data_IF_608750379929
#
_entry.id   IF_608750379929
#
_cell.length_a   1.000
_cell.length_b   1.000
_cell.length_c   1.000
_cell.angle_alpha   90.00
_cell.angle_beta   90.00
_cell.angle_gamma   90.00
#
_symmetry.space_group_name_H-M   'P 1'
#
loop_
_entity.id
_entity.type
_entity.pdbx_description
1 polymer ?
#
# COMPACT_ATOMS: atom_id res chain seq x y z
N UNK A 1 11.09 53.65 -9.89
CA UNK A 1 12.04 52.41 -8.88
C UNK A 1 10.59 51.40 -9.05
N UNK A 2 9.51 51.32 -9.01
CA UNK A 2 8.76 50.55 -8.53
C UNK A 2 8.67 49.55 -9.47
N UNK A 3 8.20 50.27 -11.18
CA UNK A 3 8.51 49.47 -12.26
C UNK A 3 9.72 48.23 -12.63
N UNK A 4 10.68 48.68 -12.58
CA UNK A 4 11.99 47.78 -12.59
C UNK A 4 11.81 46.75 -11.52
N UNK A 5 11.25 46.78 -10.45
CA UNK A 5 10.82 45.94 -9.04
C UNK A 5 10.20 44.66 -9.06
N UNK A 6 9.14 45.73 -10.19
CA UNK A 6 7.91 44.76 -10.69
C UNK A 6 8.58 43.68 -12.17
N UNK A 7 9.18 44.11 -12.76
CA UNK A 7 10.05 43.31 -13.65
C UNK A 7 10.68 42.22 -13.45
N UNK A 8 11.41 42.69 -12.25
CA UNK A 8 12.25 41.56 -11.59
C UNK A 8 12.00 40.56 -11.13
N UNK A 9 10.57 40.88 -10.20
CA UNK A 9 9.92 39.99 -9.45
C UNK A 9 9.02 38.94 -10.53
N UNK A 10 8.48 39.76 -11.73
CA UNK A 10 8.09 38.78 -13.00
C UNK A 10 9.12 37.76 -13.80
N UNK A 11 10.29 38.57 -14.04
CA UNK A 11 11.22 37.34 -14.49
C UNK A 11 11.45 36.07 -13.31
N UNK A 12 11.74 36.70 -12.24
CA UNK A 12 12.14 35.50 -11.05
C UNK A 12 10.86 34.56 -11.04
N UNK A 13 9.60 34.56 -11.12
CA UNK A 13 8.31 33.90 -10.91
C UNK A 13 8.44 33.05 -12.46
N UNK A 14 8.51 33.78 -13.55
CA UNK A 14 8.90 33.03 -14.64
C UNK A 14 10.07 32.12 -14.25
N UNK A 15 11.06 32.34 -13.90
CA UNK A 15 12.03 31.44 -13.79
C UNK A 15 11.77 30.16 -12.96
N UNK A 16 11.04 30.76 -11.39
CA UNK A 16 10.82 29.55 -11.30
C UNK A 16 9.79 28.36 -12.18
N UNK A 17 8.73 28.93 -12.42
CA UNK A 17 7.83 27.89 -13.22
C UNK A 17 8.81 27.01 -14.28
N UNK A 18 9.45 27.40 -14.87
CA UNK A 18 10.46 27.47 -16.14
C UNK A 18 11.10 25.96 -15.56
N UNK A 19 11.68 26.45 -14.19
CA UNK A 19 12.88 25.60 -13.49
C UNK A 19 11.19 24.38 -13.07
N UNK A 20 10.84 24.49 -12.69
CA UNK A 20 9.20 23.32 -11.79
C UNK A 20 8.56 22.39 -12.80
N UNK A 21 8.97 23.32 -14.63
CA UNK A 21 8.37 22.57 -15.57
C UNK A 21 9.57 21.53 -15.92
N UNK A 22 10.95 22.33 -16.05
CA UNK A 22 12.18 21.34 -16.51
C UNK A 22 12.66 20.02 -15.53
N UNK A 23 12.28 20.54 -13.94
CA UNK A 23 12.13 19.08 -13.38
C UNK A 23 11.07 18.13 -13.00
N UNK A 24 9.53 18.63 -13.29
CA UNK A 24 8.66 17.70 -13.60
C UNK A 24 8.77 17.11 -14.99
N UNK A 25 9.26 17.42 -15.48
CA UNK A 25 10.14 16.40 -17.52
C UNK A 25 11.23 15.65 -16.56
N UNK A 26 12.04 16.22 -16.04
CA UNK A 26 13.22 15.62 -16.16
C UNK A 26 13.33 14.37 -14.97
N UNK A 27 12.39 15.05 -13.65
CA UNK A 27 12.10 13.52 -12.78
C UNK A 27 11.46 12.07 -13.45
N UNK A 28 10.59 12.35 -14.34
CA UNK A 28 10.07 11.08 -15.02
C UNK A 28 11.08 10.36 -15.75
N UNK A 29 12.30 11.13 -16.44
CA UNK A 29 12.80 10.74 -17.68
C UNK A 29 13.74 9.81 -16.43
N UNK A 30 14.42 10.78 -15.31
CA UNK A 30 15.06 10.09 -14.37
C UNK A 30 14.79 9.07 -13.74
N UNK A 31 13.17 9.14 -13.00
CA UNK A 31 12.92 7.88 -12.81
C UNK A 31 13.03 6.43 -13.67
N UNK A 32 12.78 6.53 -14.99
CA UNK A 32 12.57 5.82 -16.22
C UNK A 32 13.78 5.02 -16.31
N UNK A 33 15.48 6.35 -16.28
CA UNK A 33 16.77 5.59 -15.70
C UNK A 33 17.38 4.76 -15.18
N UNK A 34 16.51 4.94 -13.65
CA UNK A 34 16.70 4.63 -12.40
C UNK A 34 16.09 3.85 -12.56
N UNK A 35 15.14 3.31 -13.14
CA UNK A 35 14.12 1.62 -12.55
C UNK A 35 14.24 0.92 -13.54
N UNK A 36 13.99 1.32 -14.97
CA UNK A 36 13.83 0.54 -15.52
C UNK A 36 15.11 -0.64 -16.25
N UNK A 37 15.04 -1.73 -16.31
CA UNK A 37 15.87 -2.29 -16.43
C UNK A 37 16.32 -2.49 -18.05
N UNK A 38 17.68 -2.41 -18.23
CA UNK A 38 18.46 -2.67 -19.49
C UNK A 38 18.77 -3.38 -20.20
N UNK A 39 19.10 -4.58 -20.12
CA UNK A 39 19.08 -5.99 -20.42
C UNK A 39 17.74 -6.35 -20.96
N UNK A 40 18.01 -7.24 -21.54
CA UNK A 40 17.19 -8.23 -22.35
C UNK A 40 16.22 -8.75 -21.58
N UNK A 41 15.47 -9.25 -21.78
CA UNK A 41 14.19 -10.12 -20.73
C UNK A 41 14.73 -11.66 -21.35
N UNK A 42 15.53 -12.12 -19.98
CA UNK A 42 15.83 -13.44 -20.39
C UNK A 42 14.37 -14.22 -19.01
N UNK A 43 13.38 -15.24 -19.95
CA UNK A 43 12.97 -16.32 -19.33
C UNK A 43 13.61 -16.94 -18.72
N UNK A 44 12.58 -17.00 -16.85
CA UNK A 44 13.30 -18.05 -16.14
C UNK A 44 12.75 -19.32 -16.43
N UNK A 45 12.61 -20.54 -15.65
CA UNK A 45 12.51 -21.35 -15.68
C UNK A 45 11.21 -21.89 -15.24
N UNK A 46 10.21 -22.54 -15.57
CA UNK A 46 8.76 -22.77 -15.74
C UNK A 46 9.01 -23.23 -13.84
N UNK A 47 7.98 -22.65 -13.34
CA UNK A 47 7.62 -23.22 -11.99
C UNK A 47 7.42 -24.62 -12.27
N UNK A 48 7.42 -25.72 -11.58
CA UNK A 48 6.80 -26.93 -11.09
C UNK A 48 5.70 -26.67 -10.97
N UNK A 49 4.88 -27.81 -11.45
CA UNK A 49 3.32 -27.55 -12.00
C UNK A 49 2.92 -27.72 -10.40
N UNK A 50 3.56 -28.27 -9.81
CA UNK A 50 3.10 -28.45 -8.22
C UNK A 50 3.36 -27.43 -7.12
N UNK A 51 3.79 -26.04 -7.83
CA UNK A 51 5.13 -25.38 -7.31
C UNK A 51 3.63 -24.76 -5.58
N UNK A 52 2.91 -24.53 -6.18
CA UNK A 52 1.73 -24.00 -5.05
C UNK A 52 1.23 -24.83 -4.07
N UNK A 53 1.70 -26.67 -4.38
CA UNK A 53 1.62 -26.96 -3.13
C UNK A 53 2.35 -26.85 -2.25
N UNK A 54 3.56 -25.91 -2.43
CA UNK A 54 4.41 -26.37 -1.33
C UNK A 54 4.25 -24.76 -0.47
N UNK A 55 4.26 -24.90 1.19
CA UNK A 55 3.70 -23.83 2.17
C UNK A 55 4.51 -22.10 1.85
N UNK A 56 6.20 -22.97 1.41
CA UNK A 56 7.05 -21.68 1.04
C UNK A 56 6.89 -21.14 -0.25
N UNK A 57 5.85 -21.01 -0.91
CA UNK A 57 5.23 -20.58 -1.77
C UNK A 57 4.43 -19.93 -1.62
N UNK A 58 4.17 -19.42 -0.11
CA UNK A 58 2.92 -18.47 0.32
C UNK A 58 3.46 -17.46 1.29
N UNK A 59 3.28 -16.04 1.27
CA UNK A 59 3.54 -15.20 2.40
C UNK A 59 2.44 -15.66 3.57
N UNK A 60 0.82 -15.74 2.42
CA UNK A 60 -0.41 -15.83 4.07
C UNK A 60 -1.05 -17.35 3.31
N UNK A 61 -1.94 -18.11 3.82
CA UNK A 61 -2.30 -19.26 3.74
C UNK A 61 -2.68 -19.85 5.13
N UNK A 62 -3.61 -20.66 5.36
CA UNK A 62 -4.04 -21.12 6.42
C UNK A 62 -3.08 -21.87 7.33
N UNK A 63 -2.80 -21.77 8.56
CA UNK A 63 -1.91 -22.80 9.41
C UNK A 63 -0.65 -22.20 9.26
N UNK A 64 -0.36 -20.91 8.74
CA UNK A 64 0.75 -20.66 9.28
C UNK A 64 0.99 -19.67 10.90
N UNK A 65 -0.12 -19.42 11.09
CA UNK A 65 -0.18 -19.53 12.64
C UNK A 65 0.05 -17.46 12.95
N UNK A 66 0.75 -17.28 14.09
CA UNK A 66 0.99 -16.09 14.49
C UNK A 66 2.30 -15.19 13.32
N UNK A 67 2.98 -16.18 12.82
CA UNK A 67 4.07 -15.72 12.10
C UNK A 67 3.38 -14.84 10.49
N UNK A 68 2.09 -15.15 10.44
CA UNK A 68 1.08 -14.55 9.14
C UNK A 68 1.11 -13.04 9.15
N UNK A 69 1.95 -12.56 8.14
CA UNK A 69 2.35 -11.48 7.74
C UNK A 69 0.66 -10.31 7.28
N UNK A 70 -0.28 -11.01 6.97
CA UNK A 70 -1.11 -11.13 6.23
C UNK A 70 -2.24 -10.62 7.38
N UNK A 71 -1.89 -11.36 8.23
CA UNK A 71 -2.84 -11.05 9.56
C UNK A 71 -2.48 -9.79 10.72
N UNK A 72 -1.09 -9.37 10.69
CA UNK A 72 -0.66 -8.20 11.55
C UNK A 72 -1.68 -7.17 11.69
N UNK A 73 -1.25 -7.43 13.08
CA UNK A 73 -1.84 -6.48 13.75
C UNK A 73 -1.15 -5.51 14.82
N UNK A 74 -1.35 -4.41 14.89
CA UNK A 74 -0.20 -3.41 15.39
C UNK A 74 -0.86 -3.51 16.95
N UNK A 75 0.20 -3.79 17.58
CA UNK A 75 0.01 -3.22 18.98
C UNK A 75 -0.60 -1.56 19.08
N UNK A 76 -1.84 -1.82 19.68
CA UNK A 76 -2.50 -0.84 20.49
C UNK A 76 -1.73 0.02 21.11
N UNK A 77 -0.63 1.38 21.28
CA UNK A 77 -0.19 2.04 22.36
C UNK A 77 -0.99 1.96 23.82
N UNK A 78 -0.76 1.60 24.94
CA UNK A 78 -1.77 1.87 26.03
C UNK A 78 -2.14 2.92 26.30
N UNK A 79 -3.45 3.39 26.27
CA UNK A 79 -4.28 4.56 26.43
C UNK A 79 -3.64 4.82 27.57
N UNK A 80 -3.36 6.02 27.99
CA UNK A 80 -2.52 6.41 29.04
C UNK A 80 -3.85 6.33 30.09
N UNK A 81 -3.80 6.07 31.19
CA UNK A 81 -4.93 5.85 32.30
C UNK A 81 -5.46 7.15 32.64
N UNK A 82 -5.15 7.91 32.41
CA UNK A 82 -5.05 9.77 33.08
C UNK A 82 -5.66 10.50 32.35
N UNK A 83 -6.53 9.62 31.29
CA UNK A 83 -7.31 10.35 29.91
C UNK A 83 -9.08 10.55 30.18
N UNK A 84 -8.98 9.27 31.77
CA UNK A 84 -10.22 9.09 32.10
C UNK A 84 -10.95 10.07 33.04
N UNK A 85 -10.28 11.00 33.91
CA UNK A 85 -10.82 11.64 35.17
C UNK A 85 -10.04 13.10 34.90
N UNK A 86 -10.24 14.05 33.91
CA UNK A 86 -10.86 15.52 33.80
C UNK A 86 -12.38 15.49 33.95
N UNK A 87 -13.27 15.37 34.82
CA UNK A 87 -14.71 15.75 35.64
C UNK A 87 -14.59 17.17 35.42
N UNK A 88 -15.07 17.88 34.54
CA UNK A 88 -14.86 19.41 34.87
C UNK A 88 -15.63 19.64 36.28
N UNK A 89 -14.99 20.53 36.72
CA UNK A 89 -15.33 20.89 38.38
C UNK A 89 -16.28 22.26 38.31
N UNK A 90 -17.21 22.90 38.62
CA UNK A 90 -17.66 23.73 38.63
C UNK A 90 -17.25 24.71 39.90
N UNK A 91 -17.12 25.58 39.60
CA UNK A 91 -16.88 27.16 39.76
C UNK A 91 -15.61 28.36 39.56
N UNK A 92 -16.27 28.84 39.21
CA UNK A 92 -16.32 30.49 39.11
C UNK A 92 -16.89 31.49 38.53
N UNK A 93 -17.57 32.50 39.44
CA UNK A 93 -18.68 33.29 39.47
C UNK A 93 -18.38 34.21 38.09
N UNK A 94 -19.63 34.46 37.76
CA UNK A 94 -19.49 35.84 36.45
C UNK A 94 -19.11 37.21 36.61
N UNK A 95 -18.71 37.67 35.75
CA UNK A 95 -18.20 39.30 35.66
C UNK A 95 -18.68 39.15 33.89
N UNK A 96 -19.36 40.48 33.94
CA UNK A 96 -20.60 40.63 32.94
C UNK A 96 -19.95 41.54 31.41
N UNK A 97 -20.20 41.49 30.70
CA UNK A 97 -20.49 42.08 29.97
C UNK A 97 -19.64 42.41 28.47
N UNK A 98 -20.57 42.01 27.41
CA UNK A 98 -20.60 43.27 25.79
C UNK A 98 -20.60 42.19 24.80
N UNK A 99 -22.20 42.50 24.09
CA UNK A 99 -22.16 42.84 22.93
C UNK A 99 -21.42 41.47 21.51
N UNK A 100 -22.09 40.85 21.03
CA UNK A 100 -22.51 41.25 19.80
C UNK A 100 -22.04 40.37 18.52
N UNK A 101 -22.16 39.32 18.15
CA UNK A 101 -22.33 38.60 16.96
C UNK A 101 -22.41 37.08 16.98
N UNK A 102 -23.52 36.37 16.72
CA UNK A 102 -23.87 35.49 16.31
C UNK A 102 -23.17 34.80 15.12
N UNK A 103 -22.64 34.16 14.95
CA UNK A 103 -21.91 33.09 14.65
C UNK A 103 -22.62 32.02 14.83
N UNK A 104 -23.10 30.64 13.68
CA UNK A 104 -23.25 29.66 13.99
C UNK A 104 -22.32 28.62 14.15
N UNK A 105 -22.09 27.92 15.99
CA UNK A 105 -21.38 27.16 16.11
C UNK A 105 -21.29 25.92 15.48
N UNK A 106 -20.42 25.97 14.40
CA UNK A 106 -20.87 24.14 13.69
C UNK A 106 -20.27 23.80 14.78
N UNK A 107 -21.05 22.90 15.87
CA UNK A 107 -21.08 21.36 16.44
C UNK A 107 -20.24 20.82 15.57
N UNK A 108 -18.86 20.11 16.11
CA UNK A 108 -17.86 18.73 15.41
C UNK A 108 -19.12 17.68 15.29
N UNK A 109 -19.44 17.42 13.95
CA UNK A 109 -20.59 15.81 13.83
C UNK A 109 -19.08 14.46 14.28
N UNK A 110 -18.32 14.90 15.82
CA UNK A 110 -17.37 13.97 15.90
C UNK A 110 -17.69 12.76 17.00
N UNK A 111 -19.19 12.75 16.92
CA UNK A 111 -19.58 11.44 18.23
C UNK A 111 -20.59 10.43 17.47
N UNK A 112 -21.18 10.56 15.83
CA UNK A 112 -21.27 9.46 15.50
C UNK A 112 -20.04 8.08 15.33
N UNK A 113 -20.47 7.68 17.19
CA UNK A 113 -19.99 6.20 17.72
C UNK A 113 -21.06 5.65 16.46
N UNK A 114 -20.38 4.77 15.45
CA UNK A 114 -20.62 3.66 14.53
C UNK A 114 -21.31 2.64 15.71
N UNK A 115 -22.35 2.72 15.32
CA UNK A 115 -23.19 1.62 16.41
C UNK A 115 -22.12 0.14 15.80
N UNK A 116 -21.36 -0.74 16.94
CA UNK A 116 -20.98 -1.77 16.71
C UNK A 116 -21.58 -2.45 15.49
N UNK A 117 -21.08 -2.65 14.41
CA UNK A 117 -21.51 -3.67 13.57
C UNK A 117 -21.57 -4.91 14.13
N UNK A 118 -22.89 -5.35 14.30
CA UNK A 118 -23.41 -6.65 14.83
C UNK A 118 -22.49 -8.11 14.01
N UNK A 119 -21.50 -8.21 15.00
CA UNK A 119 -20.69 -9.83 14.25
C UNK A 119 -21.43 -10.58 13.91
N UNK A 120 -22.67 -10.57 13.55
CA UNK A 120 -23.23 -12.27 13.51
C UNK A 120 -23.84 -12.18 11.67
N UNK A 121 -23.41 -10.95 10.95
CA UNK A 121 -24.21 -11.29 9.80
C UNK A 121 -23.17 -11.21 8.86
N UNK A 122 -21.81 -11.22 9.27
CA UNK A 122 -20.99 -11.19 7.70
C UNK A 122 -20.76 -12.65 7.77
N UNK A 123 -20.54 -13.17 6.39
CA UNK A 123 -20.75 -14.32 5.51
C UNK A 123 -19.03 -15.08 6.22
N UNK A 124 -18.58 -16.14 5.93
CA UNK A 124 -17.48 -16.60 5.99
C UNK A 124 -17.08 -16.32 4.44
N UNK A 125 -15.73 -15.62 4.33
CA UNK A 125 -15.60 -16.09 2.90
C UNK A 125 -13.70 -15.83 3.37
N UNK A 126 -13.13 -15.96 2.22
CA UNK A 126 -11.70 -16.27 1.35
C UNK A 126 -11.27 -15.14 0.62
N UNK A 127 -10.19 -14.60 1.07
CA UNK A 127 -9.49 -13.43 0.48
C UNK A 127 -8.24 -14.00 -0.56
N UNK A 128 -8.06 -14.25 -1.97
CA UNK A 128 -6.66 -14.13 -2.39
C UNK A 128 -5.94 -12.81 -2.93
N UNK A 129 -5.63 -12.64 -1.96
CA UNK A 129 -4.24 -11.19 -2.10
C UNK A 129 -3.06 -11.35 -2.76
N UNK A 130 -3.50 -10.16 -3.94
CA UNK A 130 -1.94 -10.38 -4.49
C UNK A 130 -1.40 -9.03 -4.17
N UNK A 131 0.08 -9.60 -3.58
CA UNK A 131 0.70 -8.27 -3.26
C UNK A 131 1.37 -7.12 -4.45
N UNK A 132 1.41 -6.56 -4.11
CA UNK A 132 1.64 -5.14 -5.44
C UNK A 132 3.30 -5.64 -5.34
N UNK A 133 3.93 -5.11 -6.62
CA UNK A 133 5.48 -5.54 -6.82
C UNK A 133 6.38 -5.02 -6.15
N UNK A 134 7.02 -5.29 -4.75
CA UNK A 134 7.95 -5.12 -4.04
C UNK A 134 9.37 -5.12 -4.55
N UNK A 135 9.81 -6.00 -6.32
CA UNK A 135 10.83 -5.87 -6.64
C UNK A 135 11.25 -4.22 -7.20
N UNK A 136 12.04 -3.79 -6.48
CA UNK A 136 12.99 -2.26 -6.93
C UNK A 136 13.80 -2.47 -7.08
N UNK A 137 14.33 -2.88 -7.47
CA UNK A 137 16.12 -2.55 -8.02
C UNK A 137 16.13 -1.76 -9.15
N UNK A 138 17.25 -0.64 -9.04
CA UNK A 138 17.96 -0.24 -10.17
C UNK A 138 18.76 -0.79 -11.11
N UNK A 139 18.28 -0.60 -12.25
CA UNK A 139 19.05 -1.99 -13.63
C UNK A 139 19.29 -3.42 -13.06
N UNK A 140 18.67 -4.03 -12.23
CA UNK A 140 18.45 -5.45 -11.94
C UNK A 140 17.58 -6.08 -13.44
N UNK A 141 17.53 -7.35 -13.22
CA UNK A 141 16.66 -8.52 -13.78
C UNK A 141 14.79 -7.58 -14.20
N UNK A 142 14.64 -8.41 -15.12
CA UNK A 142 12.85 -7.68 -15.32
C UNK A 142 12.46 -8.15 -14.65
N UNK A 143 12.44 -9.69 -13.33
CA UNK A 143 11.37 -10.47 -12.75
C UNK A 143 12.77 -10.61 -11.41
N UNK A 144 11.62 -10.81 -10.53
CA UNK A 144 12.60 -11.04 -9.29
C UNK A 144 12.70 -12.17 -8.91
N UNK A 145 14.02 -13.29 -8.44
CA UNK A 145 13.98 -14.11 -8.01
C UNK A 145 13.16 -14.55 -7.39
N UNK A 146 12.54 -15.54 -6.84
CA UNK A 146 11.58 -16.09 -5.11
C UNK A 146 12.85 -16.19 -4.09
N UNK A 147 13.98 -16.25 -4.54
CA UNK A 147 15.25 -16.36 -3.75
C UNK A 147 15.80 -15.18 -2.87
N UNK A 148 14.78 -13.93 -3.94
CA UNK A 148 15.64 -12.17 -3.81
C UNK A 148 14.85 -11.81 -2.19
N UNK A 149 16.11 -12.70 -1.29
CA UNK A 149 15.30 -11.63 -0.03
C UNK A 149 14.98 -10.59 0.40
N UNK A 150 15.79 -9.28 -0.26
CA UNK A 150 14.96 -7.89 -0.02
C UNK A 150 13.89 -7.64 -0.80
N UNK A 151 13.51 -8.71 -1.80
CA UNK A 151 12.07 -8.62 -2.49
C UNK A 151 11.11 -8.82 -1.24
N UNK A 152 11.48 -10.41 -0.95
CA UNK A 152 10.74 -11.00 0.31
C UNK A 152 10.56 -10.22 1.60
N UNK A 153 11.22 -9.78 2.24
CA UNK A 153 11.07 -8.78 3.43
C UNK A 153 10.37 -7.18 2.90
N UNK A 154 10.40 -6.83 2.27
CA UNK A 154 9.47 -5.96 1.53
C UNK A 154 8.05 -6.26 1.02
N UNK A 155 8.05 -7.32 0.28
CA UNK A 155 6.73 -7.59 0.18
C UNK A 155 5.87 -8.30 1.51
N UNK A 156 6.29 -8.72 2.51
CA UNK A 156 6.18 -9.27 3.72
C UNK A 156 5.84 -7.41 4.58
N UNK A 157 6.67 -6.07 4.38
CA UNK A 157 6.43 -5.29 5.09
C UNK A 157 4.87 -5.35 4.50
N UNK A 158 4.49 -4.95 3.00
CA UNK A 158 3.65 -4.77 2.59
C UNK A 158 2.10 -5.22 2.75
N UNK A 159 2.40 -6.77 3.02
CA UNK A 159 1.07 -7.60 3.10
C UNK A 159 0.88 -7.34 4.83
N UNK A 160 1.62 -6.77 5.46
CA UNK A 160 0.96 -6.20 6.91
C UNK A 160 0.68 -5.12 7.04
N UNK A 161 0.88 -4.07 5.82
CA UNK A 161 0.09 -2.67 5.93
C UNK A 161 -1.06 -2.94 4.97
N UNK A 162 -1.03 -3.66 4.56
CA UNK A 162 -2.56 -3.83 3.17
C UNK A 162 -3.28 -4.91 3.41
N UNK A 163 -3.01 -6.11 3.52
CA UNK A 163 -3.66 -7.58 3.66
C UNK A 163 -4.79 -7.85 4.63
N UNK A 164 -3.85 -6.79 5.73
CA UNK A 164 -4.52 -6.62 7.27
C UNK A 164 -6.02 -6.16 7.33
N UNK A 165 -6.51 -5.56 6.12
CA UNK A 165 -7.68 -4.69 5.80
C UNK A 165 -8.56 -5.70 5.91
N UNK A 166 -8.00 -6.87 5.49
CA UNK A 166 -9.04 -8.19 5.26
C UNK A 166 -9.37 -9.18 6.42
N UNK A 167 -8.28 -8.70 7.98
CA UNK A 167 -8.12 -9.61 8.95
C UNK A 167 -9.65 -9.63 9.62
N UNK A 168 -10.86 -9.60 9.02
CA UNK A 168 -12.15 -10.59 9.25
C UNK A 168 -12.32 -11.07 8.64
N UNK A 169 -11.70 -11.87 7.05
CA UNK A 169 -11.97 -13.12 6.25
C UNK A 169 -11.43 -14.57 7.52
N UNK A 170 -11.49 -15.39 7.21
CA UNK A 170 -11.51 -16.77 7.25
C UNK A 170 -9.84 -17.07 7.06
N UNK A 171 -10.49 -16.75 5.97
CA UNK A 171 -8.85 -17.55 5.08
C UNK A 171 -8.28 -15.96 3.96
N UNK A 172 -6.79 -15.89 4.18
CA UNK A 172 -6.50 -14.78 3.80
C UNK A 172 -5.25 -16.07 3.03
N UNK A 173 -4.71 -15.54 1.31
CA UNK A 173 -4.24 -16.22 0.94
C UNK A 173 -3.27 -15.61 0.09
N UNK A 174 -2.10 -15.19 0.00
CA UNK A 174 -0.92 -14.37 -0.85
C UNK A 174 0.16 -14.81 -1.51
N UNK A 175 0.20 -15.58 -2.22
CA UNK A 175 1.15 -15.99 -3.03
C UNK A 175 2.61 -15.40 -3.59
N UNK A 176 3.65 -15.97 -2.94
CA UNK A 176 4.91 -15.92 -3.91
C UNK A 176 4.76 -15.94 -5.12
N UNK A 177 5.33 -14.78 -6.07
CA UNK A 177 5.63 -15.26 -7.32
C UNK A 177 6.49 -14.20 -8.19
N UNK A 178 6.98 -14.57 -9.24
CA UNK A 178 8.16 -13.99 -9.95
C UNK A 178 7.84 -12.56 -10.30
N UNK A 179 7.99 -11.34 -9.20
CA UNK A 179 7.46 -10.39 -9.46
C UNK A 179 7.98 -9.34 -10.79
N UNK A 180 7.35 -8.78 -11.87
CA UNK A 180 7.65 -7.93 -12.39
C UNK A 180 8.63 -6.15 -11.62
N UNK A 181 9.73 -6.19 -12.01
CA UNK A 181 10.40 -4.98 -11.73
C UNK A 181 9.49 -4.05 -11.82
N UNK A 182 9.43 -2.83 -10.74
CA UNK A 182 8.39 -1.76 -10.52
C UNK A 182 8.82 -1.09 -12.12
N UNK A 183 9.78 -1.35 -12.52
CA UNK A 183 10.92 -0.60 -13.71
C UNK A 183 9.52 -0.77 -15.04
N UNK A 184 9.53 -2.18 -15.20
CA UNK A 184 8.50 -2.69 -15.99
C UNK A 184 7.25 -2.16 -16.41
N UNK A 185 6.70 -1.63 -15.30
CA UNK A 185 5.32 -0.63 -15.23
C UNK A 185 5.32 1.05 -15.99
N UNK A 186 6.99 1.75 -15.95
CA UNK A 186 7.35 2.79 -16.39
C UNK A 186 7.52 2.60 -17.58
N UNK A 187 7.52 2.02 -18.64
CA UNK A 187 8.03 1.83 -19.94
C UNK A 187 7.36 0.81 -21.05
N UNK A 188 7.27 1.02 -22.23
CA UNK A 188 6.33 0.77 -23.06
C UNK A 188 7.50 -0.82 -23.84
N UNK A 189 8.61 -0.87 -23.17
CA UNK A 189 9.56 -1.95 -23.50
C UNK A 189 8.66 -3.28 -24.01
N UNK A 190 9.15 -3.83 -24.83
CA UNK A 190 8.48 -5.33 -25.12
C UNK A 190 9.12 -6.40 -24.11
N UNK A 191 10.12 -5.80 -23.21
CA UNK A 191 11.01 -6.89 -22.28
C UNK A 191 9.68 -6.42 -20.87
N UNK A 192 9.08 -5.47 -20.89
CA UNK A 192 8.31 -5.09 -19.57
C UNK A 192 6.92 -6.15 -20.15
N UNK A 193 6.35 -6.11 -21.06
CA UNK A 193 5.46 -6.97 -21.60
C UNK A 193 5.39 -8.47 -20.85
N UNK A 194 6.83 -8.99 -21.17
CA UNK A 194 7.26 -10.14 -21.36
C UNK A 194 7.07 -10.40 -19.82
N UNK A 195 7.92 -9.93 -18.82
CA UNK A 195 8.21 -9.94 -17.90
C UNK A 195 6.96 -9.69 -16.60
N UNK A 196 5.45 -8.55 -17.19
CA UNK A 196 4.19 -8.68 -16.46
C UNK A 196 3.51 -9.71 -17.11
N UNK A 197 3.74 -10.30 -17.96
CA UNK A 197 2.90 -12.08 -18.30
C UNK A 197 3.94 -13.23 -17.91
N UNK A 198 4.90 -13.18 -17.66
CA UNK A 198 5.60 -13.99 -16.72
C UNK A 198 4.68 -13.77 -15.23
N UNK A 199 5.01 -13.03 -14.54
CA UNK A 199 4.57 -12.95 -13.19
C UNK A 199 3.42 -13.34 -13.42
N UNK A 200 2.47 -12.60 -14.17
CA UNK A 200 0.86 -13.13 -14.26
C UNK A 200 0.40 -14.48 -14.50
N UNK A 201 1.53 -14.87 -14.91
CA UNK A 201 1.43 -16.97 -15.50
C UNK A 201 1.99 -17.21 -13.74
N UNK A 202 2.47 -17.02 -12.80
CA UNK A 202 2.54 -17.42 -11.81
C UNK A 202 1.70 -16.97 -10.57
N UNK A 203 1.10 -15.51 -10.72
CA UNK A 203 -0.41 -15.16 -10.18
C UNK A 203 -0.95 -15.90 -10.64
N UNK A 204 -1.75 -16.10 -11.95
CA UNK A 204 -2.58 -17.15 -12.30
C UNK A 204 -2.41 -18.84 -12.05
N UNK A 205 -1.52 -19.38 -11.80
CA UNK A 205 -1.23 -20.47 -11.22
C UNK A 205 -1.45 -20.85 -9.59
N UNK A 206 -1.04 -19.76 -9.04
CA UNK A 206 -1.23 -20.04 -7.72
C UNK A 206 -2.93 -19.65 -7.24
N UNK A 207 -3.74 -18.75 -7.88
CA UNK A 207 -5.13 -18.76 -8.00
C UNK A 207 -6.09 -19.77 -8.13
N UNK A 208 -5.37 -20.74 -9.46
CA UNK A 208 -5.80 -22.09 -9.47
C UNK A 208 -5.89 -23.19 -8.26
N UNK A 209 -4.67 -23.16 -7.83
CA UNK A 209 -4.77 -23.58 -6.40
C UNK A 209 -5.24 -23.35 -5.12
N UNK A 210 -5.20 -21.62 -5.32
CA UNK A 210 -6.09 -21.47 -4.07
C UNK A 210 -7.83 -21.60 -4.37
N UNK A 211 -8.13 -22.13 -5.41
CA UNK A 211 -9.66 -22.28 -6.11
C UNK A 211 -9.61 -23.54 -5.66
N UNK A 212 -8.91 -24.31 -5.87
CA UNK A 212 -8.67 -25.63 -5.69
C UNK A 212 -9.18 -26.03 -4.15
N UNK A 213 -8.83 -25.34 -3.30
CA UNK A 213 -8.12 -25.22 -1.77
C UNK A 213 -9.54 -25.22 -0.91
N UNK A 214 -9.69 -24.11 -1.38
CA UNK A 214 -11.01 -23.00 -0.37
C UNK A 214 -11.85 -23.96 -1.24
N UNK A 215 -13.42 -24.10 0.33
CA UNK A 215 -14.20 -24.58 0.52
C UNK A 215 -15.34 -23.34 -0.39
N UNK A 216 -16.17 -24.09 -1.66
CA UNK A 216 -16.87 -23.50 -2.88
C UNK A 216 -17.74 -22.52 -1.49
N UNK A 217 -18.48 -23.01 -0.82
CA UNK A 217 -19.25 -22.21 0.30
C UNK A 217 -18.88 -20.95 0.74
N UNK A 218 -17.37 -20.31 0.97
CA UNK A 218 -16.53 -19.25 1.36
C UNK A 218 -16.89 -18.17 0.40
#
# INVERSE_FOLDING_TARGET
MARKFLYVIAVLIVLVILGAIALSIWSRQATEIAFVPRGEFVEQEPLAENAYQDPAMWYSRPGLGTDDPARYQPALAPVPENSASETPSPQAPAAERGLGTSAPVLEPESSRRADPVEAEDIPDFAVFFVPPTSYIQAGGDWNASLEDGLTDDRARLFLRGMASAFNRADEIWAPRYRQAAVGAFLTDRPEAVMAIDAAYADVRDSFRYFLDSVDPDK
#
